data_IF_977412625592
#
_entry.id   IF_977412625592
#
_cell.length_a   1.000
_cell.length_b   1.000
_cell.length_c   1.000
_cell.angle_alpha   90.00
_cell.angle_beta   90.00
_cell.angle_gamma   90.00
#
_symmetry.space_group_name_H-M   'P 1'
#
loop_
_entity.id
_entity.type
_entity.pdbx_description
1 polymer ?
#
# COMPACT_ATOMS: atom_id res chain seq x y z
N UNK A 1 12.55 -17.41 -8.86
CA UNK A 1 12.86 -16.22 -9.53
C UNK A 1 12.39 -14.60 -8.45
N UNK A 2 13.85 -13.76 -8.22
CA UNK A 2 13.22 -12.84 -6.92
C UNK A 2 12.28 -12.09 -7.59
N UNK A 3 11.31 -11.28 -6.70
CA UNK A 3 10.17 -10.57 -7.28
C UNK A 3 11.08 -9.57 -6.90
N UNK A 4 11.12 -8.75 -7.45
CA UNK A 4 11.75 -7.16 -7.38
C UNK A 4 10.84 -6.11 -6.47
N UNK A 5 9.64 -6.69 -6.58
CA UNK A 5 9.19 -5.38 -6.01
C UNK A 5 9.07 -5.80 -4.13
N UNK A 6 8.87 -7.11 -4.01
CA UNK A 6 9.16 -7.57 -2.48
C UNK A 6 10.63 -7.51 -2.15
N UNK A 7 11.70 -7.76 -2.94
CA UNK A 7 13.03 -7.09 -2.64
C UNK A 7 13.47 -6.14 -2.45
N UNK A 8 12.18 -4.97 -3.04
CA UNK A 8 12.25 -3.93 -2.79
C UNK A 8 11.87 -3.43 -1.28
N UNK A 9 10.66 -3.52 -0.84
CA UNK A 9 9.85 -4.06 0.14
C UNK A 9 10.81 -4.49 1.17
N UNK A 10 11.59 -5.13 1.02
CA UNK A 10 12.30 -5.78 1.93
C UNK A 10 13.81 -5.05 2.24
N UNK A 11 14.33 -4.69 1.34
CA UNK A 11 15.37 -3.60 1.56
C UNK A 11 15.06 -2.37 2.16
N UNK A 12 14.15 -2.12 1.90
CA UNK A 12 13.40 -0.39 2.57
C UNK A 12 12.65 -1.20 4.37
N UNK A 13 12.31 -2.07 3.94
CA UNK A 13 11.98 -2.56 6.00
C UNK A 13 12.99 -2.96 6.76
N UNK A 14 14.18 -3.18 6.24
CA UNK A 14 15.97 -3.29 7.24
C UNK A 14 16.07 -2.09 7.57
N UNK A 15 15.83 -1.12 7.45
CA UNK A 15 15.64 0.38 8.06
C UNK A 15 16.94 0.73 8.25
N UNK A 16 17.52 2.10 7.70
CA UNK A 16 19.18 2.36 7.47
C UNK A 16 19.67 1.84 5.89
N UNK A 17 20.25 2.85 5.59
CA UNK A 17 21.50 2.95 4.49
C UNK A 17 22.27 2.05 5.07
N UNK A 18 22.58 0.92 4.80
CA UNK A 18 23.96 0.70 5.03
C UNK A 18 25.32 -0.45 4.32
N UNK A 19 25.75 -0.54 4.57
CA UNK A 19 27.13 -1.06 3.58
C UNK A 19 26.68 -1.97 2.59
N UNK A 20 25.87 -2.09 2.18
CA UNK A 20 25.37 -3.25 0.55
C UNK A 20 23.90 -2.44 0.50
N UNK A 21 23.38 -1.31 1.25
CA UNK A 21 22.34 -1.05 0.61
C UNK A 21 22.32 1.12 0.41
N UNK A 22 21.50 1.06 -0.46
CA UNK A 22 21.48 2.92 -0.69
C UNK A 22 20.50 3.17 -0.94
N UNK A 23 19.46 4.09 -0.92
CA UNK A 23 18.47 4.39 -1.34
C UNK A 23 18.42 6.11 -1.49
N UNK A 24 17.79 6.66 -2.77
CA UNK A 24 17.94 8.12 -3.37
C UNK A 24 16.32 8.48 -3.84
N UNK A 25 16.13 9.38 -3.52
CA UNK A 25 14.44 10.34 -3.77
C UNK A 25 15.07 10.28 -5.33
N UNK A 26 15.82 10.65 -6.12
CA UNK A 26 16.24 10.60 -7.90
C UNK A 26 17.34 10.43 -8.15
N UNK A 27 17.74 9.86 -9.32
CA UNK A 27 18.62 9.93 -10.18
C UNK A 27 19.13 10.77 -10.93
N UNK A 28 19.92 11.61 -10.72
CA UNK A 28 20.69 12.96 -11.45
C UNK A 28 21.61 12.11 -12.45
N UNK A 29 21.76 12.12 -13.68
CA UNK A 29 22.37 11.43 -14.56
C UNK A 29 22.54 12.85 -15.61
N UNK A 30 22.29 13.63 -15.64
CA UNK A 30 22.57 14.89 -16.27
C UNK A 30 23.60 15.68 -16.21
N UNK A 31 23.70 15.91 -15.02
CA UNK A 31 24.86 16.56 -14.59
C UNK A 31 26.12 15.78 -14.28
N UNK A 32 27.45 16.75 -14.43
CA UNK A 32 28.78 16.22 -13.95
C UNK A 32 28.39 16.03 -12.38
N UNK A 33 27.99 16.93 -12.09
CA UNK A 33 28.04 16.55 -9.85
C UNK A 33 27.33 15.38 -9.73
N UNK A 34 25.81 15.00 -10.39
CA UNK A 34 24.91 14.02 -10.58
C UNK A 34 26.02 12.40 -10.72
N UNK A 35 25.90 12.64 -12.01
CA UNK A 35 27.18 11.96 -12.52
C UNK A 35 28.20 11.11 -11.60
N UNK A 36 29.06 11.94 -11.01
CA UNK A 36 30.56 12.35 -10.19
C UNK A 36 29.25 11.37 -8.98
N UNK A 37 28.50 11.78 -8.29
CA UNK A 37 27.90 11.09 -6.73
C UNK A 37 27.53 9.86 -7.15
N UNK A 38 26.78 9.80 -8.06
CA UNK A 38 26.40 8.55 -8.37
C UNK A 38 27.49 7.06 -8.52
N UNK A 39 28.25 7.56 -9.36
CA UNK A 39 29.87 6.87 -9.77
C UNK A 39 30.26 6.57 -8.48
N UNK A 40 30.22 7.65 -7.32
CA UNK A 40 31.03 7.14 -6.11
C UNK A 40 29.94 6.44 -5.38
N UNK A 41 28.93 6.24 -5.28
CA UNK A 41 28.31 5.44 -4.92
C UNK A 41 28.69 4.24 -5.22
N UNK A 42 28.41 3.86 -6.45
CA UNK A 42 28.44 2.68 -7.21
C UNK A 42 30.04 1.72 -6.87
N UNK A 43 31.04 2.82 -6.99
CA UNK A 43 32.67 2.39 -6.57
C UNK A 43 32.63 1.70 -5.00
N UNK A 44 31.93 2.52 -4.18
CA UNK A 44 31.80 2.53 -2.65
C UNK A 44 31.66 1.04 -2.58
N UNK A 45 29.66 0.84 -3.53
CA UNK A 45 29.09 -0.75 -2.96
C UNK A 45 29.74 -2.13 -3.45
N UNK A 46 29.88 -1.58 -4.44
CA UNK A 46 31.03 -2.83 -4.92
C UNK A 46 31.74 -3.24 -4.57
N UNK A 47 33.22 -2.31 -3.62
CA UNK A 47 34.69 -2.42 -3.67
C UNK A 47 33.94 -3.25 -1.91
N UNK A 48 33.13 -2.89 -1.38
CA UNK A 48 32.71 -2.87 0.32
C UNK A 48 32.00 -4.13 0.45
N UNK A 49 31.27 -5.00 -0.91
CA UNK A 49 31.01 -6.31 -1.23
C UNK A 49 31.21 -6.93 -2.04
N UNK A 50 32.74 -7.80 -1.94
CA UNK A 50 33.24 -8.94 -3.44
C UNK A 50 32.25 -9.52 -3.60
N UNK A 51 31.45 -10.47 -2.42
CA UNK A 51 30.92 -11.72 -2.25
C UNK A 51 29.49 -11.70 -2.47
N UNK A 52 28.73 -10.11 -2.31
CA UNK A 52 27.39 -10.21 -2.18
C UNK A 52 26.87 -9.01 -3.75
N UNK A 53 25.53 -9.56 -3.61
CA UNK A 53 25.01 -8.22 -4.75
C UNK A 53 24.81 -6.58 -3.58
N UNK A 54 24.41 -5.64 -4.16
CA UNK A 54 24.76 -4.24 -3.80
C UNK A 54 23.51 -3.80 -4.28
N UNK A 55 23.02 -3.21 -3.57
CA UNK A 55 21.32 -2.41 -4.20
C UNK A 55 21.05 -0.77 -3.96
N UNK A 56 20.95 0.13 -4.90
CA UNK A 56 20.27 1.23 -4.61
C UNK A 56 18.77 1.22 -5.41
N UNK A 57 18.16 1.73 -4.40
CA UNK A 57 16.62 1.88 -4.57
C UNK A 57 16.36 3.43 -4.76
N UNK A 58 16.08 3.74 -6.02
CA UNK A 58 15.65 5.22 -6.80
C UNK A 58 14.64 5.41 -6.84
N UNK A 59 13.77 6.46 -6.32
CA UNK A 59 12.24 6.69 -6.41
C UNK A 59 11.42 6.76 -5.03
N UNK A 60 12.31 6.86 -3.33
CA UNK A 60 11.92 6.59 -2.43
C UNK A 60 12.31 7.78 -1.65
N UNK A 61 11.61 8.63 -0.76
CA UNK A 61 11.96 9.48 0.49
C UNK A 61 12.99 8.86 1.61
N UNK A 62 13.94 9.94 1.97
CA UNK A 62 15.27 9.35 2.43
C UNK A 62 14.83 9.21 4.21
N UNK A 63 13.69 10.39 4.55
CA UNK A 63 13.67 10.14 5.98
C UNK A 63 12.46 9.45 6.11
N UNK A 64 11.14 8.91 5.06
CA UNK A 64 9.98 8.20 5.52
C UNK A 64 10.06 6.84 4.92
N UNK A 65 11.31 6.58 3.79
CA UNK A 65 11.06 5.33 3.32
C UNK A 65 9.48 5.22 2.22
N UNK A 66 9.32 6.47 2.29
CA UNK A 66 8.07 6.43 1.21
C UNK A 66 7.83 6.06 -0.36
N UNK A 67 7.39 5.48 -1.31
CA UNK A 67 7.87 5.07 -2.10
C UNK A 67 7.09 6.13 -3.01
N UNK A 68 8.25 7.59 -3.60
CA UNK A 68 7.21 8.63 -4.71
C UNK A 68 7.39 8.06 -5.92
N UNK A 69 8.15 7.50 -6.36
CA UNK A 69 8.30 6.84 -7.83
C UNK A 69 10.02 8.13 -8.54
N UNK A 70 10.45 7.75 -9.73
CA UNK A 70 11.33 8.81 -10.26
C UNK A 70 10.84 8.02 -11.92
N UNK A 71 11.78 8.68 -12.61
CA UNK A 71 11.48 8.58 -14.06
C UNK A 71 12.41 7.39 -14.53
N UNK A 72 12.36 6.69 -15.85
CA UNK A 72 12.52 5.77 -16.08
C UNK A 72 13.86 6.17 -16.93
N UNK A 73 14.58 4.88 -16.63
CA UNK A 73 16.20 5.28 -17.18
C UNK A 73 16.08 3.96 -17.89
N UNK A 74 17.31 4.13 -19.06
CA UNK A 74 17.87 3.20 -19.71
C UNK A 74 19.03 2.52 -19.37
N UNK A 75 19.18 1.13 -18.59
CA UNK A 75 20.28 0.22 -18.35
C UNK A 75 21.34 0.03 -18.99
N UNK A 76 21.41 0.53 -20.38
CA UNK A 76 22.31 0.62 -21.43
C UNK A 76 23.38 1.91 -21.01
N UNK A 77 22.94 3.08 -20.54
CA UNK A 77 23.13 4.29 -20.55
C UNK A 77 23.75 4.33 -19.45
N UNK A 78 23.35 3.63 -18.44
CA UNK A 78 24.12 3.60 -16.90
C UNK A 78 25.14 2.48 -16.63
N UNK A 79 25.06 1.46 -17.34
CA UNK A 79 26.68 0.84 -17.43
C UNK A 79 27.30 1.60 -18.29
N UNK A 80 27.34 1.89 -19.60
CA UNK A 80 28.10 2.60 -20.09
C UNK A 80 28.86 4.14 -19.64
N UNK A 81 28.03 5.32 -18.95
CA UNK A 81 28.29 5.73 -17.89
C UNK A 81 29.62 5.23 -16.63
N UNK A 82 29.36 3.80 -16.21
CA UNK A 82 30.14 3.29 -15.33
C UNK A 82 31.71 2.80 -16.13
N UNK A 83 31.69 2.50 -17.11
CA UNK A 83 32.37 1.90 -18.20
C UNK A 83 33.63 3.15 -18.05
N UNK A 84 32.98 3.96 -18.90
CA UNK A 84 33.52 4.90 -19.53
C UNK A 84 34.68 5.73 -18.00
N UNK A 85 34.38 5.52 -16.72
CA UNK A 85 35.07 6.53 -15.62
C UNK A 85 35.78 5.30 -14.71
N UNK A 86 35.39 3.98 -14.29
CA UNK A 86 35.59 3.12 -13.92
C UNK A 86 37.02 2.63 -14.66
N UNK A 87 37.92 2.05 -13.66
CA UNK A 87 38.78 0.93 -13.94
C UNK A 87 38.05 -0.35 -13.62
N UNK A 88 38.23 -1.67 -13.45
CA UNK A 88 37.85 -2.28 -13.32
C UNK A 88 36.05 -1.97 -12.92
N UNK A 89 35.23 -1.56 -13.89
CA UNK A 89 33.80 -1.48 -13.56
C UNK A 89 33.18 -2.82 -13.04
N UNK A 90 31.94 -2.77 -12.00
CA UNK A 90 31.38 -3.46 -11.38
C UNK A 90 30.18 -3.74 -12.42
N UNK A 91 29.46 -4.89 -12.84
CA UNK A 91 28.54 -5.50 -13.46
C UNK A 91 27.63 -4.68 -13.11
N UNK A 92 26.52 -3.96 -13.33
CA UNK A 92 25.28 -3.18 -13.07
C UNK A 92 23.96 -3.54 -13.75
N UNK A 93 23.21 -4.10 -13.01
CA UNK A 93 21.94 -3.66 -14.02
C UNK A 93 20.66 -2.82 -13.05
N UNK A 94 19.91 -1.83 -13.89
CA UNK A 94 19.10 -1.27 -13.84
C UNK A 94 17.81 -2.08 -13.99
N UNK A 95 16.89 -2.06 -12.72
CA UNK A 95 15.77 -2.12 -13.67
C UNK A 95 14.68 -1.19 -12.97
N UNK A 96 13.38 -0.81 -14.09
CA UNK A 96 12.26 0.50 -14.01
C UNK A 96 11.13 -0.55 -13.51
N UNK A 97 11.12 -0.57 -12.09
CA UNK A 97 9.96 -1.36 -11.32
C UNK A 97 8.75 -0.62 -10.93
N UNK A 98 7.10 -0.68 -11.84
CA UNK A 98 6.48 -0.58 -11.53
C UNK A 98 5.50 -0.41 -10.37
N UNK A 99 5.33 0.44 -9.48
CA UNK A 99 4.85 0.07 -8.57
C UNK A 99 3.00 0.87 -8.46
N UNK A 100 2.31 -0.14 -7.72
CA UNK A 100 0.79 -0.28 -8.17
C UNK A 100 0.23 1.15 -7.71
N UNK A 101 0.94 1.88 -6.40
CA UNK A 101 -0.21 3.02 -5.88
C UNK A 101 1.24 4.29 -6.92
N UNK A 102 1.65 4.20 -7.85
CA UNK A 102 2.49 4.95 -8.61
C UNK A 102 1.72 5.58 -10.33
N UNK A 103 1.93 6.65 -10.49
CA UNK A 103 1.39 7.03 -11.62
C UNK A 103 1.80 6.48 -12.89
N UNK A 104 1.43 6.23 -14.29
CA UNK A 104 1.82 5.09 -15.20
C UNK A 104 3.22 5.68 -15.74
N UNK A 105 3.47 6.90 -15.42
CA UNK A 105 4.85 7.34 -15.92
C UNK A 105 5.79 7.52 -14.97
N UNK A 106 5.47 6.98 -13.81
CA UNK A 106 6.72 7.03 -12.61
C UNK A 106 7.23 5.63 -12.42
N UNK A 107 8.62 4.63 -11.72
CA UNK A 107 8.72 3.80 -11.66
C UNK A 107 9.83 3.98 -10.48
N UNK A 108 10.34 2.91 -9.73
CA UNK A 108 11.14 2.74 -8.92
C UNK A 108 12.07 1.95 -9.72
N UNK A 109 13.35 2.78 -9.15
CA UNK A 109 14.41 2.26 -10.16
C UNK A 109 15.31 1.46 -8.82
N UNK A 110 15.60 0.00 -9.46
CA UNK A 110 16.79 -0.81 -8.25
C UNK A 110 17.73 -0.73 -9.50
N UNK A 111 18.89 -0.55 -8.73
CA UNK A 111 20.02 -0.50 -9.19
C UNK A 111 20.74 -1.96 -8.66
N UNK A 112 20.91 -2.83 -9.61
CA UNK A 112 21.76 -4.31 -8.73
C UNK A 112 23.12 -4.14 -9.08
N UNK A 113 24.01 -3.93 -8.05
CA UNK A 113 25.50 -4.02 -8.28
C UNK A 113 26.22 -5.35 -8.07
N UNK A 114 26.62 -6.80 -8.98
CA UNK A 114 27.42 -7.67 -8.71
C UNK A 114 28.69 -7.71 -8.24
N UNK A 115 28.61 -8.81 -7.04
CA UNK A 115 29.68 -8.70 -6.32
C UNK A 115 31.05 -9.51 -7.47
N UNK A 116 32.55 -8.32 -7.02
CA UNK A 116 33.56 -8.38 -8.01
C UNK A 116 34.67 -8.35 -7.08
N UNK A 117 35.39 -9.39 -7.42
CA UNK A 117 36.36 -9.29 -6.63
C UNK A 117 37.89 -8.21 -6.68
N UNK A 118 37.94 -7.72 -7.97
CA UNK A 118 38.63 -7.22 -8.41
C UNK A 118 38.32 -5.41 -7.74
N UNK A 119 39.37 -4.86 -7.27
CA UNK A 119 38.46 -3.10 -6.67
C UNK A 119 38.61 -2.39 -8.18
N UNK A 120 37.02 -2.14 -7.93
CA UNK A 120 36.70 -0.69 -8.58
C UNK A 120 37.36 0.87 -7.80
N UNK A 121 37.93 1.74 -9.04
CA UNK A 121 38.47 2.96 -9.03
C UNK A 121 38.56 3.86 -10.29
N UNK A 122 38.67 5.15 -9.89
CA UNK A 122 38.20 6.61 -11.09
C UNK A 122 39.68 5.99 -11.84
N UNK A 123 39.49 6.14 -13.24
CA UNK A 123 40.41 6.45 -14.32
C UNK A 123 40.60 7.42 -15.07
N UNK A 124 39.63 8.23 -14.61
CA UNK A 124 39.09 9.49 -14.93
C UNK A 124 39.01 10.56 -13.93
N UNK A 125 39.04 11.64 -13.66
CA UNK A 125 38.85 12.81 -12.64
C UNK A 125 37.09 13.53 -13.61
N UNK A 126 36.42 13.23 -11.98
CA UNK A 126 34.86 13.78 -12.85
C UNK A 126 34.61 14.78 -11.31
N UNK A 127 34.11 16.12 -11.80
CA UNK A 127 33.59 16.93 -10.61
C UNK A 127 34.75 17.05 -9.68
N UNK A 128 34.55 17.06 -8.42
CA UNK A 128 35.72 16.79 -7.32
C UNK A 128 36.20 15.95 -7.07
N UNK A 129 35.99 14.60 -7.97
CA UNK A 129 36.50 13.52 -7.64
C UNK A 129 38.14 13.05 -8.70
N UNK A 130 39.14 12.94 -7.98
CA UNK A 130 40.24 13.20 -8.73
C UNK A 130 40.44 11.37 -9.68
N UNK A 131 41.27 10.86 -10.83
CA UNK A 131 41.98 9.81 -10.79
C UNK A 131 42.26 8.77 -10.24
N UNK A 132 42.60 7.76 -10.26
CA UNK A 132 43.27 6.80 -9.12
C UNK A 132 42.45 6.69 -7.84
N UNK A 133 40.93 7.61 -7.74
CA UNK A 133 40.46 7.55 -6.37
C UNK A 133 39.46 6.14 -6.21
N UNK A 134 39.72 5.61 -5.37
CA UNK A 134 38.49 4.15 -4.93
C UNK A 134 37.87 4.83 -3.61
N UNK A 135 36.85 3.89 -3.58
CA UNK A 135 36.00 4.13 -2.48
C UNK A 135 35.69 3.06 -1.75
N UNK A 136 35.51 3.03 -0.69
CA UNK A 136 34.39 1.95 0.54
C UNK A 136 33.69 2.77 1.07
N UNK A 137 32.84 1.70 1.12
CA UNK A 137 31.16 2.06 2.46
C UNK A 137 31.43 1.56 3.89
N UNK A 138 31.40 2.02 4.33
CA UNK A 138 31.62 2.23 6.18
C UNK A 138 30.19 3.23 6.60
N UNK A 139 29.29 1.86 6.76
CA UNK A 139 27.85 2.09 7.75
C UNK A 139 27.43 2.67 6.15
N UNK A 140 26.80 3.73 6.22
CA UNK A 140 26.27 4.60 5.11
C UNK A 140 26.82 5.72 4.33
N UNK A 141 28.07 5.82 4.68
CA UNK A 141 28.98 6.51 4.15
C UNK A 141 29.90 6.36 3.20
N UNK A 142 30.51 7.01 2.32
CA UNK A 142 31.24 6.54 1.07
C UNK A 142 32.83 7.91 1.11
N UNK A 143 33.53 6.64 1.70
CA UNK A 143 34.92 7.28 2.03
C UNK A 143 35.76 6.99 1.29
N UNK A 144 36.77 7.93 0.33
CA UNK A 144 37.59 7.65 -0.11
C UNK A 144 38.99 7.06 0.33
N UNK A 145 39.52 6.06 -0.23
CA UNK A 145 40.59 5.64 0.05
C UNK A 145 42.30 5.55 -0.78
N UNK A 146 43.14 5.59 -0.54
CA UNK A 146 44.06 4.76 -1.20
C UNK A 146 45.11 3.39 -0.54
N UNK A 147 44.71 3.13 0.31
CA UNK A 147 44.66 1.71 0.72
C UNK A 147 44.26 0.46 0.55
N UNK A 148 44.96 -0.66 0.90
CA UNK A 148 44.66 -1.93 0.39
C UNK A 148 43.00 -2.18 0.93
N UNK A 149 42.20 -2.27 0.23
CA UNK A 149 40.44 -2.48 0.89
C UNK A 149 40.49 -4.26 1.66
N UNK A 150 40.33 -4.02 2.88
CA UNK A 150 40.44 -5.38 3.48
C UNK A 150 38.94 -6.24 3.03
N UNK A 151 39.25 -7.63 2.54
CA UNK A 151 38.57 -7.96 1.74
C UNK A 151 36.83 -8.53 3.15
N UNK A 152 35.60 -8.40 3.12
CA UNK A 152 34.78 -8.49 3.98
C UNK A 152 33.88 -9.51 3.19
N UNK A 153 33.40 -10.14 4.27
CA UNK A 153 31.98 -11.31 3.97
C UNK A 153 30.87 -11.00 5.18
N UNK A 154 31.35 -9.63 5.42
CA UNK A 154 29.98 -9.29 7.00
C UNK A 154 28.39 -9.46 6.17
N UNK A 155 28.18 -8.66 5.11
CA UNK A 155 27.08 -8.57 4.61
C UNK A 155 26.45 -9.98 4.17
N UNK A 156 27.11 -10.47 3.33
CA UNK A 156 27.17 -12.13 2.55
C UNK A 156 25.38 -12.91 3.18
N UNK A 157 25.63 -13.10 4.44
CA UNK A 157 24.29 -13.48 4.90
C UNK A 157 23.08 -12.53 5.22
N UNK A 158 23.16 -11.45 5.21
CA UNK A 158 22.10 -11.02 5.06
C UNK A 158 21.39 -10.89 4.03
N UNK A 159 22.18 -10.33 2.70
CA UNK A 159 21.44 -10.20 1.69
C UNK A 159 21.54 -11.16 0.96
N UNK A 160 21.68 -12.73 1.15
CA UNK A 160 21.56 -13.78 1.04
C UNK A 160 19.83 -14.21 1.49
N UNK A 161 19.69 -13.84 2.73
CA UNK A 161 18.54 -13.78 3.52
C UNK A 161 17.49 -12.52 2.64
N UNK A 162 17.77 -11.75 2.71
CA UNK A 162 17.35 -10.68 2.05
C UNK A 162 16.52 -11.26 0.40
N UNK A 163 17.33 -11.59 -0.09
CA UNK A 163 16.96 -12.29 -1.63
C UNK A 163 16.30 -13.17 -1.40
N UNK A 164 16.52 -14.27 -0.39
CA UNK A 164 16.02 -15.18 -0.44
C UNK A 164 14.38 -15.03 -0.29
N UNK A 165 14.33 -14.43 0.99
CA UNK A 165 13.02 -13.80 1.16
C UNK A 165 12.09 -13.01 0.34
N UNK A 166 12.52 -12.43 -0.77
CA UNK A 166 12.22 -12.25 -2.25
C UNK A 166 11.66 -12.90 -3.42
N UNK A 167 12.39 -14.58 -3.04
CA UNK A 167 12.15 -15.01 -4.13
C UNK A 167 10.38 -15.52 -4.03
N UNK A 168 9.72 -15.47 -4.66
CA UNK A 168 8.41 -16.02 -5.11
C UNK A 168 8.57 -17.57 -5.70
N UNK A 169 8.67 -18.85 -4.90
CA UNK A 169 8.61 -19.79 -5.01
C UNK A 169 7.08 -19.83 -4.85
N UNK A 170 6.83 -21.28 -6.00
CA UNK A 170 5.73 -21.92 -5.86
C UNK A 170 5.46 -22.74 -4.73
N UNK A 171 6.03 -23.18 -4.12
CA UNK A 171 5.70 -23.89 -2.70
C UNK A 171 5.39 -22.70 -1.89
N UNK A 172 6.12 -21.54 -1.59
CA UNK A 172 5.65 -20.17 -0.29
C UNK A 172 4.37 -19.69 -0.99
N UNK A 173 3.97 -19.83 -2.84
CA UNK A 173 2.96 -19.21 -2.45
C UNK A 173 1.55 -20.16 -2.04
N UNK A 174 1.70 -21.34 -2.40
CA UNK A 174 1.11 -22.72 -1.82
C UNK A 174 0.56 -23.01 -0.61
N UNK A 175 2.11 -22.37 0.23
CA UNK A 175 2.29 -22.25 1.76
C UNK A 175 1.33 -20.94 2.03
N UNK A 176 0.93 -20.46 1.75
CA UNK A 176 0.67 -19.12 1.67
C UNK A 176 -1.23 -18.91 1.89
N UNK A 177 -1.03 -20.06 0.49
CA UNK A 177 -2.86 -19.93 0.03
C UNK A 177 -3.28 -20.81 1.18
N UNK A 178 -2.26 -22.16 1.80
CA UNK A 178 -3.14 -23.01 2.77
C UNK A 178 -3.19 -22.69 4.17
N UNK A 179 -1.95 -21.37 3.85
CA UNK A 179 -2.33 -20.77 5.96
C UNK A 179 -3.38 -19.99 5.49
N UNK A 180 -3.85 -19.30 4.55
CA UNK A 180 -4.59 -18.07 4.38
C UNK A 180 -6.21 -19.58 4.88
N UNK A 181 -6.75 -20.29 4.29
CA UNK A 181 -7.32 -21.38 3.88
C UNK A 181 -7.25 -22.00 5.32
N UNK A 182 -6.37 -22.36 5.80
CA UNK A 182 -6.45 -23.56 7.03
C UNK A 182 -6.02 -23.25 8.25
N UNK A 183 -5.64 -21.81 8.22
CA UNK A 183 -5.26 -21.28 9.68
C UNK A 183 -5.72 -19.88 10.02
N UNK A 184 -5.67 -19.01 9.01
CA UNK A 184 -6.11 -17.61 9.59
C UNK A 184 -7.55 -17.37 9.24
N UNK A 185 -8.29 -18.35 8.49
CA UNK A 185 -9.66 -18.12 8.02
C UNK A 185 -10.54 -19.62 8.14
N UNK A 186 -9.82 -20.50 9.17
CA UNK A 186 -10.52 -21.85 9.22
C UNK A 186 -11.78 -22.32 9.25
N UNK A 187 -12.63 -20.78 10.02
CA UNK A 187 -13.82 -20.85 10.68
C UNK A 187 -15.02 -19.88 9.07
N UNK A 188 -14.63 -19.31 8.16
CA UNK A 188 -14.95 -19.03 6.96
C UNK A 188 -14.65 -19.77 5.55
N UNK A 189 -15.76 -18.95 4.84
CA UNK A 189 -15.81 -19.39 3.57
C UNK A 189 -15.09 -18.97 2.95
N UNK A 190 -13.53 -19.80 2.14
CA UNK A 190 -12.32 -18.99 1.67
C UNK A 190 -13.04 -19.69 0.10
N UNK A 191 -12.19 -18.73 -0.66
CA UNK A 191 -11.73 -19.04 -2.26
C UNK A 191 -10.09 -18.50 -3.00
N UNK A 192 -9.96 -18.90 -3.64
CA UNK A 192 -8.31 -18.34 -4.31
C UNK A 192 -9.09 -18.11 -6.09
N UNK A 193 -8.31 -17.52 -6.13
CA UNK A 193 -8.21 -16.73 -8.20
C UNK A 193 -6.57 -17.04 -8.13
N UNK A 194 -6.53 -17.22 -9.67
CA UNK A 194 -5.34 -16.95 -9.94
C UNK A 194 -5.48 -16.05 -11.21
N UNK A 195 -4.83 -14.79 -11.34
CA UNK A 195 -5.20 -14.11 -12.86
C UNK A 195 -3.42 -13.98 -13.28
N UNK A 196 -3.44 -13.75 -14.73
CA UNK A 196 -2.43 -13.94 -15.35
C UNK A 196 -1.46 -15.68 -15.33
N UNK A 197 -0.36 -15.36 -14.89
CA UNK A 197 0.03 -16.57 -13.96
C UNK A 197 0.88 -16.25 -12.81
N UNK A 198 1.17 -15.41 -12.12
CA UNK A 198 1.83 -15.09 -11.06
C UNK A 198 0.90 -14.47 -9.98
N UNK A 199 -0.26 -13.70 -10.12
CA UNK A 199 -0.90 -13.42 -9.43
C UNK A 199 -2.10 -13.94 -8.66
N UNK A 200 -1.86 -14.55 -7.11
CA UNK A 200 -2.85 -15.26 -5.99
C UNK A 200 -3.66 -14.82 -5.69
N UNK A 201 -4.84 -14.27 -5.67
CA UNK A 201 -6.05 -13.64 -4.87
C UNK A 201 -6.65 -14.65 -4.11
N UNK A 202 -6.44 -14.25 -2.82
CA UNK A 202 -7.61 -15.00 -1.59
C UNK A 202 -8.44 -13.85 -1.11
N UNK A 203 -9.55 -14.75 -0.68
CA UNK A 203 -10.38 -14.14 0.05
C UNK A 203 -11.21 -14.72 0.80
N UNK A 204 -11.38 -14.50 1.93
CA UNK A 204 -12.77 -15.16 3.44
C UNK A 204 -13.43 -14.09 3.41
N UNK A 205 -14.91 -14.55 3.73
CA UNK A 205 -16.11 -14.24 4.34
C UNK A 205 -17.38 -14.64 4.28
N UNK A 206 -17.63 -13.89 5.46
CA UNK A 206 -19.14 -14.90 5.17
C UNK A 206 -20.01 -14.41 4.63
N UNK A 207 -20.92 -15.41 3.81
CA UNK A 207 -22.08 -15.32 2.35
C UNK A 207 -23.33 -15.06 3.33
N UNK A 208 -23.69 -13.74 2.33
CA UNK A 208 -25.54 -13.34 3.15
C UNK A 208 -25.98 -12.95 1.47
N UNK A 209 -26.86 -13.64 1.50
CA UNK A 209 -28.16 -13.63 0.20
C UNK A 209 -28.81 -12.29 0.84
N UNK A 210 -29.01 -11.61 -0.23
CA UNK A 210 -30.33 -10.69 -0.28
C UNK A 210 -30.46 -10.48 -1.40
N UNK A 211 -32.11 -10.83 -1.47
CA UNK A 211 -32.61 -10.99 -3.36
C UNK A 211 -31.98 -11.94 -3.91
N UNK A 212 -31.32 -11.48 -5.47
CA UNK A 212 -30.76 -11.95 -5.81
C UNK A 212 -28.78 -11.68 -5.93
N UNK A 213 -28.38 -11.10 -5.04
CA UNK A 213 -27.36 -10.56 -4.57
C UNK A 213 -26.53 -11.06 -3.04
N UNK A 214 -25.39 -11.78 -3.69
CA UNK A 214 -24.57 -12.14 -2.71
C UNK A 214 -23.51 -11.50 -2.50
N UNK A 215 -23.53 -10.91 -0.64
CA UNK A 215 -22.87 -10.04 0.22
C UNK A 215 -21.49 -10.81 0.68
N UNK A 216 -20.59 -10.49 0.74
CA UNK A 216 -19.71 -10.98 2.07
C UNK A 216 -19.67 -9.63 3.36
N UNK A 217 -19.67 -10.54 4.18
CA UNK A 217 -19.41 -9.60 5.48
C UNK A 217 -17.83 -10.09 6.22
N UNK A 218 -17.39 -9.66 7.05
CA UNK A 218 -15.96 -10.25 7.63
C UNK A 218 -15.12 -10.34 6.51
N UNK A 219 -15.02 -9.76 5.87
CA UNK A 219 -13.89 -9.91 4.44
C UNK A 219 -12.90 -9.60 4.67
N UNK A 220 -12.08 -10.45 4.19
CA UNK A 220 -10.36 -10.33 4.43
C UNK A 220 -10.14 -10.47 2.84
N UNK A 221 -9.23 -9.77 2.30
CA UNK A 221 -8.67 -10.35 0.83
C UNK A 221 -7.25 -9.92 0.88
N UNK A 222 -6.55 -10.99 -0.29
CA UNK A 222 -5.23 -10.47 0.01
C UNK A 222 -4.49 -11.33 -1.53
N UNK A 223 -3.67 -10.53 -2.26
CA UNK A 223 -2.21 -10.55 -3.12
C UNK A 223 -1.23 -11.37 -1.94
N UNK A 224 -2.05 -12.94 -2.20
CA UNK A 224 -0.82 -13.75 -1.33
C UNK A 224 0.32 -13.69 -1.78
N UNK A 225 0.74 -13.66 -2.89
CA UNK A 225 2.00 -13.98 -3.57
C UNK A 225 2.89 -12.23 -3.29
N UNK A 226 2.29 -11.33 -2.90
CA UNK A 226 3.17 -10.05 -3.08
C UNK A 226 2.79 -9.92 -1.55
N UNK A 227 2.30 -10.49 -0.51
CA UNK A 227 1.80 -10.20 0.56
C UNK A 227 0.94 -9.03 1.40
N UNK A 228 -0.08 -8.45 -0.07
CA UNK A 228 -0.37 -7.19 0.65
C UNK A 228 -1.81 -7.57 0.52
N UNK A 229 -2.53 -7.39 1.78
CA UNK A 229 -3.79 -7.11 1.78
C UNK A 229 -4.61 -6.05 0.87
N UNK A 230 -5.35 -6.68 0.50
CA UNK A 230 -6.23 -5.42 -0.84
C UNK A 230 -7.48 -5.30 -0.44
N UNK A 231 -7.85 -5.64 0.66
CA UNK A 231 -9.16 -5.84 1.56
C UNK A 231 -9.24 -6.23 2.50
N UNK A 232 -9.76 -5.23 4.03
CA UNK A 232 -10.40 -6.01 5.33
C UNK A 232 -11.29 -5.04 5.96
N UNK A 233 -12.45 -5.84 6.22
CA UNK A 233 -13.55 -5.35 6.91
C UNK A 233 -14.23 -6.07 7.94
N UNK A 234 -14.79 -5.88 9.06
CA UNK A 234 -15.61 -6.78 9.77
C UNK A 234 -16.64 -6.71 9.66
N UNK A 235 -17.52 -5.03 9.10
CA UNK A 235 -19.22 -4.99 9.32
C UNK A 235 -19.15 -4.41 7.62
N UNK A 236 -18.35 -4.22 6.96
CA UNK A 236 -18.74 -4.09 5.40
C UNK A 236 -19.60 -5.63 4.62
N UNK A 237 -20.61 -4.98 3.88
CA UNK A 237 -21.12 -5.58 2.79
C UNK A 237 -20.49 -5.27 1.93
N UNK A 238 -19.90 -6.64 1.15
CA UNK A 238 -18.88 -5.99 -0.12
C UNK A 238 -19.73 -7.32 -1.26
N UNK A 239 -19.64 -6.67 -2.14
CA UNK A 239 -20.03 -7.56 -3.27
C UNK A 239 -18.15 -7.63 -3.90
N UNK A 240 -18.13 -9.50 -4.28
CA UNK A 240 -16.76 -9.36 -5.05
C UNK A 240 -17.14 -9.82 -6.41
N UNK A 241 -16.68 -9.68 -7.77
CA UNK A 241 -16.84 -9.93 -8.59
C UNK A 241 -15.73 -10.03 -9.28
N UNK A 242 -15.20 -10.97 -10.43
CA UNK A 242 -14.15 -10.70 -11.20
C UNK A 242 -14.02 -11.48 -12.66
N UNK A 243 -13.65 -11.15 -13.37
CA UNK A 243 -12.99 -11.68 -14.93
C UNK A 243 -12.38 -12.39 -14.89
N UNK A 244 -11.37 -12.24 -16.14
CA UNK A 244 -10.13 -13.33 -16.55
C UNK A 244 -8.60 -12.76 -16.05
N UNK A 245 -8.84 -11.44 -16.01
CA UNK A 245 -7.83 -10.03 -16.02
C UNK A 245 -8.18 -8.92 -14.43
N UNK A 246 -9.05 -8.97 -14.18
CA UNK A 246 -9.54 -7.76 -13.06
C UNK A 246 -10.23 -9.08 -11.82
N UNK A 247 -10.42 -7.86 -10.84
CA UNK A 247 -10.61 -8.61 -9.77
C UNK A 247 -11.40 -6.99 -8.63
N UNK A 248 -12.77 -7.20 -8.82
CA UNK A 248 -13.55 -5.99 -8.28
C UNK A 248 -14.25 -6.26 -6.74
N UNK A 249 -14.13 -5.42 -6.12
CA UNK A 249 -14.88 -5.10 -4.78
C UNK A 249 -15.90 -4.02 -4.53
N UNK A 250 -17.20 -4.47 -4.16
CA UNK A 250 -17.90 -3.03 -4.48
C UNK A 250 -18.59 -2.93 -2.81
N UNK A 251 -17.64 -2.16 -2.20
CA UNK A 251 -18.84 -1.57 -0.79
C UNK A 251 -20.55 -1.28 -0.87
N UNK A 252 -20.91 -1.91 -0.22
CA UNK A 252 -22.56 -1.69 0.22
C UNK A 252 -22.44 -0.62 1.63
N UNK A 253 -23.53 -0.13 1.60
CA UNK A 253 -24.13 0.47 2.42
C UNK A 253 -24.96 0.24 2.63
N UNK A 254 -25.57 -0.18 4.48
CA UNK A 254 -27.28 -0.26 4.47
C UNK A 254 -27.54 0.76 4.78
N UNK A 255 -28.93 1.40 4.19
CA UNK A 255 -29.09 2.85 4.59
C UNK A 255 -30.94 2.25 4.60
N UNK A 256 -32.01 2.87 5.67
CA UNK A 256 -33.14 3.02 5.56
C UNK A 256 -33.75 3.61 6.49
N UNK A 257 -34.41 4.25 6.57
CA UNK A 257 -35.65 5.01 7.51
C UNK A 257 -37.12 4.08 8.03
N UNK A 258 -37.20 3.81 8.89
CA UNK A 258 -38.39 3.13 9.65
C UNK A 258 -38.39 1.70 9.14
N UNK A 259 -37.33 0.75 9.16
CA UNK A 259 -37.52 -0.70 8.90
C UNK A 259 -37.39 -1.12 7.36
N UNK A 260 -36.82 0.10 6.40
CA UNK A 260 -37.30 -0.10 5.08
C UNK A 260 -35.81 -0.32 4.87
N UNK A 261 -34.27 -0.71 5.13
CA UNK A 261 -32.99 -0.91 4.82
C UNK A 261 -32.93 -1.03 3.43
N UNK A 262 -32.50 -0.83 2.46
CA UNK A 262 -31.82 -1.14 1.53
C UNK A 262 -30.23 -1.19 1.03
N UNK A 263 -29.58 -1.59 -0.05
CA UNK A 263 -28.24 -1.62 0.37
C UNK A 263 -27.73 -0.62 -1.08
N UNK A 264 -26.81 0.29 -0.86
CA UNK A 264 -26.93 1.37 -1.12
C UNK A 264 -25.20 0.93 -2.18
N UNK A 265 -24.68 0.97 -3.00
CA UNK A 265 -23.07 1.19 -3.72
C UNK A 265 -22.35 2.23 -3.16
N UNK A 266 -21.17 1.84 -2.17
CA UNK A 266 -20.42 3.03 -1.85
C UNK A 266 -19.53 3.47 -2.73
N UNK A 267 -18.76 2.45 -2.97
CA UNK A 267 -16.99 2.50 -3.08
C UNK A 267 -16.71 1.39 -4.08
N UNK A 268 -16.02 1.05 -5.45
CA UNK A 268 -15.60 0.12 -6.09
C UNK A 268 -14.24 0.49 -6.30
N UNK A 269 -13.20 -0.56 -6.17
CA UNK A 269 -11.99 -0.96 -5.75
C UNK A 269 -11.73 -2.32 -7.14
N UNK A 270 -11.39 -1.59 -8.07
CA UNK A 270 -10.89 -2.90 -9.46
C UNK A 270 -9.30 -3.20 -9.66
N UNK A 271 -8.74 -4.17 -9.88
CA UNK A 271 -7.38 -4.45 -9.67
C UNK A 271 -7.36 -5.51 -10.96
N UNK A 272 -6.49 -4.73 -11.97
CA UNK A 272 -6.41 -5.23 -12.94
C UNK A 272 -4.42 -5.36 -13.12
N UNK A 273 -4.64 -7.25 -13.60
CA UNK A 273 -3.40 -7.49 -13.50
C UNK A 273 -3.06 -7.62 -15.60
N UNK A 274 -2.24 -7.97 -15.37
CA UNK A 274 -0.96 -7.50 -16.65
C UNK A 274 -0.02 -8.49 -16.66
N UNK A 275 0.40 -8.97 -17.76
CA UNK A 275 1.29 -10.31 -18.28
C UNK A 275 2.78 -10.02 -18.16
N UNK A 276 3.15 -8.65 -17.76
CA UNK A 276 4.22 -8.21 -17.50
C UNK A 276 4.67 -8.50 -15.57
N UNK A 277 3.71 -8.95 -15.29
CA UNK A 277 3.72 -9.06 -13.70
C UNK A 277 3.43 -7.70 -12.84
N UNK A 278 2.54 -6.61 -13.41
CA UNK A 278 2.11 -5.13 -13.20
C UNK A 278 0.79 -5.76 -12.47
N UNK A 279 0.54 -4.68 -11.85
CA UNK A 279 -1.02 -4.66 -11.08
C UNK A 279 -1.90 -3.03 -11.40
N UNK A 280 -2.53 -2.49 -11.67
CA UNK A 280 -3.22 -1.09 -11.14
C UNK A 280 -4.19 -1.57 -10.31
N UNK A 281 -4.11 -0.68 -9.35
CA UNK A 281 -5.85 -0.08 -8.79
C UNK A 281 -6.17 0.70 -8.78
N UNK A 282 -7.47 1.11 -9.16
CA UNK A 282 -8.62 1.98 -9.20
C UNK A 282 -9.51 1.86 -8.01
N UNK A 283 -9.89 2.96 -7.67
CA UNK A 283 -10.80 3.14 -6.27
C UNK A 283 -12.02 4.35 -7.55
N UNK A 284 -13.40 4.13 -7.46
CA UNK A 284 -14.64 4.93 -7.94
C UNK A 284 -15.80 4.77 -6.91
N UNK A 285 -15.71 5.96 -6.37
CA UNK A 285 -16.98 6.39 -5.88
C UNK A 285 -18.17 6.29 -6.21
N UNK A 286 -19.52 5.21 -5.68
CA UNK A 286 -20.43 4.48 -6.24
C UNK A 286 -21.57 5.33 -5.75
N UNK A 287 -21.48 6.09 -4.71
CA UNK A 287 -22.49 6.62 -3.83
C UNK A 287 -23.53 7.72 -4.22
N UNK A 288 -24.80 7.67 -4.66
CA UNK A 288 -25.45 8.07 -4.98
C UNK A 288 -26.43 8.55 -3.47
N UNK A 289 -26.71 8.77 -2.48
CA UNK A 289 -27.53 9.05 -1.48
C UNK A 289 -28.93 8.77 -1.74
N UNK A 290 -29.48 8.57 -1.18
CA UNK A 290 -31.31 7.95 -1.39
C UNK A 290 -31.98 9.58 -1.05
N UNK A 291 -32.73 9.74 -1.71
CA UNK A 291 -33.64 11.32 -1.52
C UNK A 291 -35.41 10.64 -0.72
N UNK A 292 -35.82 11.94 0.17
CA UNK A 292 -36.46 11.54 1.04
C UNK A 292 -37.68 12.68 1.06
N UNK A 293 -38.85 12.03 1.23
CA UNK A 293 -39.55 13.50 1.38
C UNK A 293 -39.09 14.71 2.20
N UNK A 294 -38.81 16.02 1.90
CA UNK A 294 -38.13 16.91 3.09
C UNK A 294 -39.14 16.84 4.39
N UNK A 295 -40.37 17.19 4.49
CA UNK A 295 -41.07 17.01 5.26
C UNK A 295 -41.45 16.08 6.37
N UNK A 296 -41.22 14.59 5.52
CA UNK A 296 -40.74 13.29 6.09
C UNK A 296 -39.86 13.28 7.26
N UNK A 297 -38.91 14.28 6.88
CA UNK A 297 -37.21 14.04 7.17
C UNK A 297 -37.25 14.93 8.23
N UNK A 298 -38.06 16.18 8.23
CA UNK A 298 -37.89 17.40 9.35
C UNK A 298 -38.67 16.75 10.68
N UNK A 299 -39.80 15.72 10.72
CA UNK A 299 -40.45 15.02 11.61
C UNK A 299 -39.72 14.21 12.06
N UNK A 300 -38.99 13.16 11.50
CA UNK A 300 -37.92 12.49 12.01
C UNK A 300 -36.49 13.19 12.70
N UNK A 301 -36.32 13.98 11.91
CA UNK A 301 -34.82 14.58 12.55
C UNK A 301 -35.16 15.52 13.78
N UNK A 302 -36.08 16.54 13.96
CA UNK A 302 -36.89 16.51 15.23
C UNK A 302 -37.16 15.47 16.41
N UNK A 303 -37.73 14.53 15.83
CA UNK A 303 -38.14 13.34 16.62
C UNK A 303 -36.48 12.68 17.26
N UNK A 304 -35.28 13.02 16.31
CA UNK A 304 -34.23 12.36 16.81
C UNK A 304 -33.03 13.32 17.83
N UNK A 305 -33.70 14.96 17.16
CA UNK A 305 -33.06 15.86 18.61
C UNK A 305 -33.86 15.49 19.92
N UNK A 306 -35.17 15.50 20.02
CA UNK A 306 -35.40 15.15 21.62
C UNK A 306 -35.10 14.29 22.08
N UNK A 307 -35.07 12.96 21.38
CA UNK A 307 -34.53 11.84 21.90
C UNK A 307 -32.61 11.70 22.40
N UNK A 308 -32.19 12.51 21.39
CA UNK A 308 -30.62 13.05 21.99
C UNK A 308 -30.52 13.50 23.37
N UNK A 309 -31.79 14.52 23.40
CA UNK A 309 -31.99 15.63 24.83
C UNK A 309 -32.43 14.69 25.91
N UNK A 310 -33.49 13.94 25.39
CA UNK A 310 -33.91 13.03 26.46
C UNK A 310 -32.52 11.99 26.92
N UNK A 311 -31.64 11.34 26.26
CA UNK A 311 -30.86 10.61 26.52
C UNK A 311 -29.67 11.68 27.30
N UNK A 312 -29.37 12.80 27.08
CA UNK A 312 -28.35 13.47 27.59
C UNK A 312 -28.96 13.96 28.93
N UNK A 313 -30.57 14.24 29.63
CA UNK A 313 -30.93 14.42 30.73
C UNK A 313 -30.77 12.96 31.39
N UNK A 314 -30.63 11.87 30.89
CA UNK A 314 -30.69 10.59 31.60
C UNK A 314 -32.21 9.97 31.70
N UNK A 315 -33.11 10.20 30.60
CA UNK A 315 -34.53 10.17 30.33
C UNK A 315 -34.56 8.55 29.35
N UNK A 316 -35.42 7.51 29.67
CA UNK A 316 -35.55 6.18 28.64
C UNK A 316 -35.74 6.69 27.48
N UNK A 317 -35.33 6.18 26.75
CA UNK A 317 -35.56 6.41 25.38
C UNK A 317 -35.60 4.66 24.73
N UNK A 318 -36.56 4.62 23.89
CA UNK A 318 -36.43 3.05 22.79
C UNK A 318 -35.01 2.85 22.48
N UNK A 319 -34.04 1.83 23.00
CA UNK A 319 -33.09 1.65 22.08
C UNK A 319 -32.86 1.22 20.67
N UNK A 320 -33.97 0.94 20.16
CA UNK A 320 -33.87 0.71 18.51
C UNK A 320 -33.91 2.46 17.98
N UNK A 321 -34.32 3.38 19.04
CA UNK A 321 -34.32 4.95 18.52
C UNK A 321 -33.01 5.56 18.98
N UNK A 322 -32.06 4.88 19.75
CA UNK A 322 -30.82 5.05 20.00
C UNK A 322 -30.33 4.60 18.75
N UNK A 323 -30.37 3.58 18.57
CA UNK A 323 -29.47 2.88 17.72
C UNK A 323 -29.74 3.36 16.02
N UNK A 324 -30.83 4.07 15.67
CA UNK A 324 -31.17 4.96 14.52
C UNK A 324 -30.58 5.97 14.71
N UNK A 325 -30.17 6.49 15.78
CA UNK A 325 -29.46 8.16 15.81
C UNK A 325 -28.30 8.74 14.63
N UNK A 326 -27.35 7.80 15.01
CA UNK A 326 -26.43 8.16 13.69
C UNK A 326 -26.69 7.69 12.54
N UNK A 327 -27.54 6.65 11.69
CA UNK A 327 -27.81 6.79 10.52
C UNK A 327 -29.03 7.54 10.03
N UNK A 328 -29.90 8.13 10.64
CA UNK A 328 -30.40 9.28 10.69
C UNK A 328 -30.12 10.72 10.56
N UNK A 329 -29.37 10.85 11.19
CA UNK A 329 -28.73 12.11 11.22
C UNK A 329 -27.64 12.18 10.02
N UNK A 330 -27.17 10.79 9.57
CA UNK A 330 -26.52 11.08 8.32
C UNK A 330 -27.34 11.13 7.65
N UNK A 331 -28.63 10.69 7.36
CA UNK A 331 -29.43 10.49 5.92
C UNK A 331 -30.19 11.60 6.14
N UNK A 332 -30.19 12.63 7.21
CA UNK A 332 -30.44 14.17 7.05
C UNK A 332 -29.44 14.69 6.73
N UNK A 333 -28.09 15.08 6.81
CA UNK A 333 -27.03 15.54 6.38
C UNK A 333 -26.89 15.08 4.68
N UNK A 334 -27.40 13.58 4.34
CA UNK A 334 -27.42 13.57 2.77
C UNK A 334 -28.33 14.25 1.94
N UNK A 335 -29.20 14.72 2.61
CA UNK A 335 -30.81 15.28 2.16
C UNK A 335 -30.81 16.94 2.47
N UNK A 336 -29.47 17.37 2.59
CA UNK A 336 -29.64 19.12 2.47
C UNK A 336 -29.57 19.05 4.38
N UNK A 337 -29.78 19.03 5.22
CA UNK A 337 -29.82 18.89 6.26
C UNK A 337 -28.43 19.30 7.48
N UNK A 338 -27.72 20.39 6.96
CA UNK A 338 -26.32 20.83 6.89
C UNK A 338 -26.19 20.14 8.56
N UNK A 339 -27.26 21.09 9.35
CA UNK A 339 -26.69 20.81 10.59
C UNK A 339 -26.56 19.70 11.11
N UNK A 340 -27.06 18.42 10.81
CA UNK A 340 -27.62 17.24 10.89
C UNK A 340 -26.20 16.66 11.08
N UNK A 341 -24.98 16.79 10.74
CA UNK A 341 -23.55 16.37 10.54
C UNK A 341 -23.01 17.02 12.11
N UNK A 342 -23.17 18.16 12.47
CA UNK A 342 -22.86 18.65 13.56
C UNK A 342 -23.35 18.07 14.73
N UNK A 343 -24.95 17.94 14.74
CA UNK A 343 -25.94 17.35 15.93
C UNK A 343 -25.31 15.43 16.12
N UNK A 344 -24.71 15.39 14.52
CA UNK A 344 -24.34 13.66 15.56
C UNK A 344 -23.17 13.39 16.02
N UNK A 345 -21.99 14.45 15.65
CA UNK A 345 -20.52 14.76 16.49
C UNK A 345 -21.21 15.14 18.35
N UNK A 346 -21.78 16.22 17.67
CA UNK A 346 -22.26 16.42 19.19
C UNK A 346 -23.15 15.43 20.44
N UNK A 347 -23.85 14.74 19.26
CA UNK A 347 -24.02 13.29 20.05
C UNK A 347 -23.22 12.43 20.85
N UNK A 348 -21.52 12.47 20.25
CA UNK A 348 -21.12 11.44 20.53
C UNK A 348 -20.88 10.51 22.02
N UNK A 349 -20.89 11.82 22.92
CA UNK A 349 -20.40 11.51 24.38
C UNK A 349 -21.80 10.67 24.84
N UNK A 350 -22.90 10.89 24.57
CA UNK A 350 -23.97 9.89 24.93
C UNK A 350 -24.00 8.89 24.53
N UNK A 351 -24.26 8.80 22.88
CA UNK A 351 -23.97 7.82 21.96
C UNK A 351 -23.03 6.38 22.77
N UNK A 352 -21.66 7.17 22.44
CA UNK A 352 -20.57 6.54 23.32
C UNK A 352 -20.32 5.51 24.79
N UNK A 353 -21.75 6.71 25.56
CA UNK A 353 -21.68 6.38 26.94
C UNK A 353 -22.95 5.63 27.28
N UNK A 354 -23.89 5.39 26.21
CA UNK A 354 -25.01 4.17 26.25
C UNK A 354 -24.70 2.82 26.55
N UNK A 355 -25.74 1.92 26.69
CA UNK A 355 -25.00 0.75 27.20
C UNK A 355 -25.45 -0.40 26.35
N UNK A 356 -25.36 -0.24 25.22
CA UNK A 356 -25.58 -0.72 23.90
C UNK A 356 -24.09 -0.37 23.12
N UNK A 357 -23.17 -1.12 23.12
CA UNK A 357 -21.74 -0.93 22.39
C UNK A 357 -21.85 -0.52 20.72
N UNK A 358 -23.26 -1.01 20.01
CA UNK A 358 -23.69 -1.08 18.89
C UNK A 358 -24.01 0.34 18.46
N UNK A 359 -24.52 1.11 18.99
CA UNK A 359 -24.32 2.81 19.20
C UNK A 359 -23.62 3.39 18.74
N UNK A 360 -22.40 3.37 19.44
CA UNK A 360 -21.11 3.73 19.11
C UNK A 360 -20.29 2.94 17.84
N UNK A 361 -20.59 1.56 17.45
CA UNK A 361 -20.20 1.32 16.20
C UNK A 361 -20.87 2.16 14.84
N UNK A 362 -22.59 2.16 14.97
CA UNK A 362 -23.20 2.69 14.05
C UNK A 362 -22.57 4.38 14.71
N UNK A 363 -22.17 4.64 14.62
CA UNK A 363 -21.50 6.12 15.28
C UNK A 363 -20.44 6.48 14.29
N UNK A 364 -19.65 5.58 14.33
CA UNK A 364 -18.57 5.48 13.78
C UNK A 364 -18.63 4.97 12.22
N UNK A 365 -19.11 4.23 11.80
CA UNK A 365 -19.62 4.25 10.80
C UNK A 365 -20.36 5.02 9.39
N UNK A 366 -21.66 5.90 10.31
CA UNK A 366 -21.69 7.41 10.14
C UNK A 366 -20.70 8.04 9.20
N UNK A 367 -19.69 8.00 10.48
CA UNK A 367 -18.57 9.15 10.38
C UNK A 367 -17.95 8.70 9.25
N UNK A 368 -17.62 7.42 8.95
CA UNK A 368 -16.75 7.03 7.86
C UNK A 368 -17.69 7.36 6.42
N UNK A 369 -18.69 7.12 6.19
CA UNK A 369 -19.34 7.10 5.29
C UNK A 369 -19.30 9.10 5.00
N UNK A 370 -19.87 9.94 5.90
CA UNK A 370 -19.36 10.89 5.87
C UNK A 370 -18.23 11.79 5.32
N UNK A 371 -17.22 10.81 5.76
CA UNK A 371 -15.75 11.18 5.27
C UNK A 371 -15.18 10.97 3.93
N UNK A 372 -15.54 9.60 3.79
CA UNK A 372 -15.25 9.14 1.86
C UNK A 372 -16.33 10.02 1.26
N UNK A 373 -17.13 10.68 1.30
CA UNK A 373 -17.76 11.42 0.85
C UNK A 373 -17.05 12.73 0.55
N UNK A 374 -16.44 13.07 1.66
CA UNK A 374 -15.89 14.73 1.41
C UNK A 374 -14.71 14.83 0.29
N UNK A 375 -14.39 13.57 0.77
CA UNK A 375 -12.60 13.35 -0.02
C UNK A 375 -12.88 13.36 -1.44
N UNK A 376 -13.91 12.90 -2.31
CA UNK A 376 -14.36 12.77 -3.92
C UNK A 376 -14.56 13.68 -4.01
N UNK A 377 -15.24 15.04 -3.37
CA UNK A 377 -16.07 15.91 -4.07
C UNK A 377 -15.21 17.18 -4.07
N UNK A 378 -13.77 16.83 -4.03
CA UNK A 378 -12.40 17.95 -3.61
C UNK A 378 -11.69 17.84 -4.48
#
# INVERSE_FOLDING_TARGET
MINKRLLIKNLLAHNNENSFYDKKRQLNLHSKEGKAKFLKHICALSNSNPFNNSYIVVGVEDDTNEIVGDDFFDDSRIQNLVNAFLENPPKILYENIPFPNLPKDKVVGLVTIKPKNKISFFKKSIHTIPAQTSFVRIGSNSSPTIEKIPVSKSNVEAVISIENNSRNSIENTLDSVLDFITIRHKDLPCHYKVFRENFVVCWAGQKRKFREQTFFSRVDIELVNEQVKLFYSNQDDVVITYDENSFHITEYVPLGLNDKTSFYPLEKVTFTFYDNGYYKMETKMLFEPPQYNKKLLHHIYNATLNNIQKLQKGQLVDEKEVLNIPSTLMLCFLNDFKDAKDKLIEAKTVIKNYKNSLAYVYFKESLRILRKMKYNYS
#
